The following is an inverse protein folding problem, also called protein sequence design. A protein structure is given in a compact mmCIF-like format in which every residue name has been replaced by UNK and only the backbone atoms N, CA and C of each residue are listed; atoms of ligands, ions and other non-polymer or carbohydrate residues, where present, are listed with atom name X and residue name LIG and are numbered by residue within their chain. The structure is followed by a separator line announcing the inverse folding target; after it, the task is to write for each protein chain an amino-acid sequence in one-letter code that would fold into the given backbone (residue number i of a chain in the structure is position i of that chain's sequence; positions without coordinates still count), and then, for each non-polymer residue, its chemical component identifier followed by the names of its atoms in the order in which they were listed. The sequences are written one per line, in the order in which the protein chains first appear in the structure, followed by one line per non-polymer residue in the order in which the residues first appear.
data_IF_048768622115
#
_entry.id   IF_048768622115
#
_cell.length_a   1.000
_cell.length_b   1.000
_cell.length_c   1.000
_cell.angle_alpha   90.00
_cell.angle_beta   90.00
_cell.angle_gamma   90.00
#
_symmetry.space_group_name_H-M   'P 1'
#
loop_
_entity.id
_entity.type
_entity.pdbx_description
1 polymer ?
#
# COMPACT_ATOMS: atom_id res chain seq x y z
N UNK A 1 7.22 -22.57 -9.30
CA UNK A 1 8.54 -21.82 -10.15
C UNK A 1 9.56 -21.93 -9.57
N UNK A 2 10.75 -21.93 -10.67
CA UNK A 2 12.60 -22.72 -10.02
C UNK A 2 12.88 -21.01 -9.64
N UNK A 3 12.30 -19.54 -10.15
CA UNK A 3 13.17 -18.86 -9.62
C UNK A 3 12.30 -17.97 -8.29
N UNK A 4 10.99 -18.64 -7.65
CA UNK A 4 10.67 -18.25 -6.56
C UNK A 4 11.33 -18.05 -5.07
N UNK A 5 11.47 -17.35 -4.29
CA UNK A 5 11.38 -17.97 -2.84
C UNK A 5 11.01 -19.07 -2.07
N UNK A 6 11.50 -20.02 -1.02
CA UNK A 6 10.80 -21.16 -0.73
C UNK A 6 9.38 -20.69 0.04
N UNK A 7 8.52 -21.11 -0.66
CA UNK A 7 7.38 -21.03 0.35
C UNK A 7 6.05 -20.08 -0.72
N UNK A 8 6.52 -19.46 -1.26
CA UNK A 8 6.14 -18.60 -2.36
C UNK A 8 5.80 -19.27 -3.80
N UNK A 9 4.25 -19.43 -3.70
CA UNK A 9 3.81 -20.29 -5.03
C UNK A 9 2.51 -19.64 -5.79
N UNK A 10 2.44 -18.76 -5.40
CA UNK A 10 1.64 -17.71 -6.67
C UNK A 10 2.15 -16.49 -7.19
N UNK A 11 1.75 -16.19 -8.07
CA UNK A 11 2.39 -14.67 -8.74
C UNK A 11 0.85 -14.40 -9.61
N UNK A 12 0.88 -13.13 -9.37
CA UNK A 12 0.25 -12.23 -9.66
C UNK A 12 1.09 -10.88 -10.10
N UNK A 13 -0.21 -10.85 -11.86
CA UNK A 13 0.60 -10.09 -12.59
C UNK A 13 0.10 -8.03 -12.45
N UNK A 14 1.30 -8.04 -12.92
CA UNK A 14 0.35 -6.57 -13.02
C UNK A 14 1.41 -5.81 -14.27
N UNK A 15 0.52 -4.83 -15.20
CA UNK A 15 1.07 -3.91 -16.11
C UNK A 15 2.63 -3.49 -16.15
N UNK A 16 2.62 -3.38 -14.88
CA UNK A 16 4.74 -2.30 -14.82
C UNK A 16 4.81 -2.69 -13.26
N UNK A 17 5.76 -2.19 -13.10
CA UNK A 17 6.55 -1.97 -11.72
C UNK A 17 5.62 -1.28 -10.61
N UNK A 18 5.39 -0.18 -11.29
CA UNK A 18 4.71 0.78 -10.21
C UNK A 18 3.36 0.14 -10.12
N UNK A 19 2.46 -0.39 -10.54
CA UNK A 19 1.31 -1.16 -10.44
C UNK A 19 1.69 -2.42 -9.87
N UNK A 20 2.85 -3.12 -9.79
CA UNK A 20 2.66 -3.82 -8.92
C UNK A 20 3.08 -3.80 -7.44
N UNK A 21 3.78 -2.21 -7.49
CA UNK A 21 3.93 -2.13 -5.94
C UNK A 21 2.91 -1.63 -5.40
N UNK A 22 2.04 -1.00 -6.40
CA UNK A 22 0.82 -0.28 -5.99
C UNK A 22 -0.40 -1.55 -5.53
N UNK A 23 -0.15 -2.63 -5.88
CA UNK A 23 -1.09 -3.82 -5.69
C UNK A 23 -0.29 -4.75 -4.40
N UNK A 24 0.91 -5.07 -3.65
CA UNK A 24 2.05 -5.49 -3.05
C UNK A 24 1.40 -3.98 -1.61
N UNK A 25 1.21 -2.98 -2.28
CA UNK A 25 1.02 -1.79 -0.49
C UNK A 25 -0.79 -2.30 -0.54
N UNK A 26 -1.68 -2.64 -1.25
CA UNK A 26 -2.44 -3.42 -0.72
C UNK A 26 -3.07 -4.13 -0.15
N UNK A 27 -2.26 -5.28 -0.69
CA UNK A 27 -2.11 -6.99 -0.24
C UNK A 27 -2.01 -6.79 1.40
N UNK A 28 -0.58 -5.76 1.56
CA UNK A 28 -0.34 -5.97 2.84
C UNK A 28 -0.95 -4.99 3.54
N UNK A 29 -1.49 -4.28 3.51
CA UNK A 29 -2.44 -3.63 4.20
C UNK A 29 -3.57 -3.88 4.80
N UNK A 30 -4.34 -5.28 3.66
CA UNK A 30 -5.58 -5.62 3.72
C UNK A 30 -5.03 -6.97 4.60
N UNK A 31 -3.98 -7.11 4.53
CA UNK A 31 -3.26 -8.72 5.29
C UNK A 31 -3.62 -8.11 6.53
N UNK A 32 -2.46 -6.73 7.15
CA UNK A 32 -2.52 -6.68 8.34
C UNK A 32 -4.24 -6.05 9.14
N UNK A 33 -4.84 -5.75 8.32
CA UNK A 33 -6.26 -4.95 8.71
C UNK A 33 -6.84 -6.48 9.07
N UNK A 34 -6.65 -7.91 8.47
CA UNK A 34 -7.52 -8.43 8.60
C UNK A 34 -6.72 -9.24 9.47
N UNK A 35 -5.91 -9.51 9.92
CA UNK A 35 -5.10 -9.56 10.84
C UNK A 35 -5.11 -8.90 12.35
N UNK A 36 -5.34 -7.59 12.31
CA UNK A 36 -5.77 -7.49 13.78
C UNK A 36 -7.43 -7.18 14.17
N UNK A 37 -8.21 -7.40 12.92
CA UNK A 37 -9.61 -7.04 13.36
C UNK A 37 -9.98 -8.74 13.80
N UNK A 38 -8.97 -10.15 12.87
CA UNK A 38 -9.55 -11.13 13.24
C UNK A 38 -9.78 -12.22 12.52
N UNK A 39 -9.36 -13.51 12.38
CA UNK A 39 -10.00 -14.16 11.06
C UNK A 39 -11.59 -14.51 10.89
N UNK A 40 -11.70 -14.23 10.16
CA UNK A 40 -13.29 -14.37 9.31
C UNK A 40 -14.45 -13.74 10.10
N UNK A 41 -13.75 -12.32 10.61
CA UNK A 41 -14.30 -11.42 11.63
C UNK A 41 -14.99 -10.22 10.54
N UNK A 42 -16.21 -9.62 9.88
CA UNK A 42 -16.30 -8.86 9.20
C UNK A 42 -15.92 -7.27 9.64
N UNK A 43 -16.19 -6.66 8.62
CA UNK A 43 -16.10 -4.87 8.76
C UNK A 43 -17.14 -5.08 9.51
N UNK A 44 -17.20 -3.70 10.40
CA UNK A 44 -18.38 -3.16 11.51
C UNK A 44 -19.31 -2.12 10.45
N UNK A 45 -20.52 -2.03 10.69
CA UNK A 45 -21.36 -1.34 9.95
C UNK A 45 -20.20 0.39 9.81
N UNK A 46 -19.78 1.01 11.12
CA UNK A 46 -19.23 2.06 10.93
C UNK A 46 -17.95 1.98 10.11
N UNK A 47 -17.42 0.59 10.00
CA UNK A 47 -16.06 0.74 8.91
C UNK A 47 -16.64 0.97 7.23
N UNK A 48 -17.55 0.14 7.62
CA UNK A 48 -18.07 0.45 5.92
C UNK A 48 -18.95 1.73 5.66
N UNK A 49 -19.43 2.07 6.34
CA UNK A 49 -19.97 3.66 6.56
C UNK A 49 -18.43 4.81 5.54
N UNK A 50 -17.85 5.10 7.43
CA UNK A 50 -16.67 5.93 7.15
C UNK A 50 -15.69 5.60 5.70
N UNK A 51 -15.67 4.27 5.40
CA UNK A 51 -14.68 4.39 4.30
C UNK A 51 -15.18 4.61 2.72
N UNK A 52 -16.57 5.05 3.04
CA UNK A 52 -16.83 5.87 1.82
C UNK A 52 -16.77 7.52 1.57
N UNK A 53 -16.31 7.93 2.77
CA UNK A 53 -16.11 9.20 3.07
C UNK A 53 -14.68 9.35 3.08
N UNK A 54 -13.94 8.34 3.04
CA UNK A 54 -12.32 8.55 3.29
C UNK A 54 -11.99 8.93 4.92
N UNK A 55 -12.84 8.43 5.06
CA UNK A 55 -12.41 8.46 6.89
C UNK A 55 -12.39 7.15 7.98
N UNK A 56 -11.44 7.56 9.06
CA UNK A 56 -11.26 6.52 9.69
C UNK A 56 -12.62 6.29 10.55
N UNK A 57 -12.90 5.18 11.26
CA UNK A 57 -11.84 3.51 10.90
C UNK A 57 -11.97 3.04 9.57
N UNK A 58 -13.05 3.39 9.08
CA UNK A 58 -12.80 2.19 7.45
C UNK A 58 -12.28 2.48 6.57
N UNK A 59 -11.76 4.03 6.83
CA UNK A 59 -10.52 4.17 6.00
C UNK A 59 -9.08 4.22 6.95
N UNK A 60 -8.18 3.30 7.19
CA UNK A 60 -7.17 3.66 8.71
C UNK A 60 -5.93 4.47 8.17
N UNK A 61 -5.86 5.09 9.14
CA UNK A 61 -4.60 5.89 9.00
C UNK A 61 -2.76 4.57 9.23
N UNK A 62 -2.96 3.57 8.18
CA UNK A 62 -2.05 3.01 7.97
C UNK A 62 -0.81 3.90 7.15
N UNK A 63 0.21 3.36 7.18
CA UNK A 63 1.44 3.74 6.15
C UNK A 63 2.33 2.44 5.51
N UNK A 64 3.03 2.74 4.53
CA UNK A 64 4.30 2.16 4.13
C UNK A 64 5.43 2.76 4.06
N UNK A 65 6.16 2.52 4.75
CA UNK A 65 7.70 2.91 5.57
C UNK A 65 8.25 2.27 4.22
N UNK A 66 9.01 3.49 3.98
CA UNK A 66 10.33 3.70 2.87
C UNK A 66 11.50 4.25 2.93
N UNK A 67 12.42 3.38 2.39
CA UNK A 67 13.90 3.89 2.62
C UNK A 67 14.11 5.37 1.97
N UNK A 68 14.85 6.16 2.23
CA UNK A 68 15.54 7.39 1.55
C UNK A 68 16.35 7.27 0.21
N UNK A 69 16.07 7.97 -0.39
CA UNK A 69 16.23 7.53 -1.94
C UNK A 69 15.96 6.55 -2.73
N UNK A 70 14.81 5.76 -2.33
CA UNK A 70 14.20 4.61 -2.54
C UNK A 70 13.28 5.03 -4.01
N UNK A 71 13.12 4.42 -4.76
CA UNK A 71 12.67 4.78 -5.90
C UNK A 71 11.48 3.53 -5.90
N UNK A 72 10.05 3.80 -5.91
CA UNK A 72 9.17 2.82 -6.14
C UNK A 72 7.95 2.80 -7.46
N UNK A 73 7.87 4.04 -8.07
CA UNK A 73 7.39 3.97 -8.97
C UNK A 73 6.50 5.88 -9.06
N UNK A 74 5.83 6.27 -10.16
CA UNK A 74 5.10 7.47 -9.75
C UNK A 74 3.82 7.69 -9.85
N UNK A 75 3.01 6.75 -9.88
CA UNK A 75 1.37 6.71 -9.21
C UNK A 75 1.53 7.14 -8.10
N UNK A 76 -0.04 7.50 -7.52
CA UNK A 76 0.16 8.53 -6.47
C UNK A 76 0.55 7.50 -4.81
N UNK A 77 -0.17 5.97 -4.61
CA UNK A 77 1.15 5.45 -3.94
C UNK A 77 2.66 5.36 -4.00
N UNK A 78 2.67 4.38 -5.16
CA UNK A 78 4.23 4.48 -5.11
C UNK A 78 5.08 5.56 -5.14
N UNK A 79 4.87 6.81 -5.28
CA UNK A 79 5.17 8.32 -5.70
C UNK A 79 5.24 8.54 -4.39
N UNK A 80 4.27 8.52 -3.10
CA UNK A 80 4.31 8.45 -1.84
C UNK A 80 5.91 7.93 -0.69
N UNK A 81 6.28 6.77 -1.98
CA UNK A 81 7.00 6.08 -0.94
C UNK A 81 8.35 5.90 -2.06
N UNK A 82 8.40 6.99 -3.50
CA UNK A 82 9.52 7.15 -3.90
C UNK A 82 10.04 8.43 -3.38
N UNK A 83 11.88 8.57 -3.36
CA UNK A 83 12.37 10.07 -2.36
C UNK A 83 13.46 9.99 -3.41
N UNK A 84 13.82 9.63 -4.60
CA UNK A 84 14.89 10.08 -5.13
C UNK A 84 15.18 11.25 -6.08
N UNK A 85 13.79 12.41 -6.49
CA UNK A 85 13.86 12.81 -7.36
C UNK A 85 12.81 14.01 -7.00
N UNK A 86 13.42 15.76 -6.55
CA UNK A 86 12.13 16.48 -6.17
C UNK A 86 10.92 16.61 -7.62
N UNK A 87 11.19 16.47 -8.47
CA UNK A 87 10.63 16.98 -9.77
C UNK A 87 9.35 15.91 -10.10
N UNK A 88 10.16 14.65 -9.50
CA UNK A 88 8.65 13.75 -9.54
C UNK A 88 7.43 14.06 -8.59
N UNK A 89 7.84 14.81 -7.22
CA UNK A 89 6.70 14.83 -6.56
C UNK A 89 6.25 16.37 -5.94
N UNK A 90 6.90 16.95 -6.79
CA UNK A 90 6.58 18.79 -6.69
C UNK A 90 5.31 19.06 -6.85
N UNK A 91 4.37 19.31 -6.69
CA UNK A 91 2.78 19.84 -7.02
C UNK A 91 1.97 18.79 -6.97
N UNK A 92 2.44 17.53 -6.38
CA UNK A 92 1.43 16.38 -6.23
C UNK A 92 1.19 15.75 -4.75
N UNK A 93 0.18 15.53 -4.60
CA UNK A 93 -0.67 15.22 -3.23
C UNK A 93 -0.14 13.73 -2.72
N UNK A 94 0.20 13.76 -1.64
CA UNK A 94 0.90 12.59 -1.21
C UNK A 94 0.61 12.20 0.02
N UNK A 95 0.85 10.54 0.70
CA UNK A 95 0.50 10.05 1.48
C UNK A 95 1.83 10.61 2.50
N UNK A 96 1.40 10.97 3.70
CA UNK A 96 2.57 10.89 4.80
C UNK A 96 3.22 10.25 5.50
N UNK A 97 3.58 9.36 4.86
CA UNK A 97 4.21 8.06 5.01
C UNK A 97 5.90 7.84 5.31
N UNK A 98 6.24 7.49 6.65
CA UNK A 98 7.45 7.49 7.34
C UNK A 98 8.45 6.56 5.86
N UNK A 99 9.70 7.64 6.31
CA UNK A 99 11.52 7.36 5.61
C UNK A 99 12.44 6.99 6.67
N UNK A 100 13.03 5.78 6.14
CA UNK A 100 14.17 5.31 7.28
C UNK A 100 15.36 5.77 6.27
#
# INVERSE_FOLDING_TARGET
MAVAPPGMDRVTTAMCGTCANEGAYKVAILTYANNKRGVDVPPTELELCSCMSNQAPGSPDYAIMSLKSGFHGRLLGALSTSRTRTSYKVDIPAFDWPAA
#
